data_IF_303041010308
#
_entry.id   IF_303041010308
#
_cell.length_a   1.000
_cell.length_b   1.000
_cell.length_c   1.000
_cell.angle_alpha   90.00
_cell.angle_beta   90.00
_cell.angle_gamma   90.00
#
_symmetry.space_group_name_H-M   'P 1'
#
loop_
_entity.id
_entity.type
_entity.pdbx_description
1 polymer ?
#
# COMPACT_ATOMS: atom_id res chain seq x y z
N UNK A 1 -56.25 61.17 4.68
CA UNK A 1 -54.75 60.64 4.10
C UNK A 1 -53.98 59.78 4.77
N UNK A 2 -53.39 58.23 4.08
CA UNK A 2 -53.14 57.57 5.01
C UNK A 2 -51.03 57.50 4.82
N UNK A 3 -50.93 57.69 5.23
CA UNK A 3 -49.04 57.26 5.38
C UNK A 3 -48.83 56.15 5.49
N UNK A 4 -47.92 55.91 4.59
CA UNK A 4 -48.11 54.26 4.83
C UNK A 4 -45.91 54.59 6.17
N UNK A 5 -46.53 53.48 6.68
CA UNK A 5 -45.65 52.69 7.28
C UNK A 5 -44.06 51.77 6.44
N UNK A 6 -42.99 52.59 6.36
CA UNK A 6 -42.01 51.88 6.17
C UNK A 6 -41.65 50.24 6.86
N UNK A 7 -41.48 49.23 6.47
CA UNK A 7 -41.74 48.11 6.70
C UNK A 7 -40.14 48.06 7.56
N UNK A 8 -39.13 48.79 8.35
CA UNK A 8 -38.22 47.89 8.39
C UNK A 8 -37.46 46.82 9.05
N UNK A 9 -37.68 45.53 7.90
CA UNK A 9 -37.04 44.44 7.99
C UNK A 9 -35.85 44.05 8.47
N UNK A 10 -35.89 43.65 9.75
CA UNK A 10 -34.82 43.64 10.11
C UNK A 10 -34.36 42.47 10.76
N UNK A 11 -33.26 41.91 9.94
CA UNK A 11 -32.92 40.62 9.15
C UNK A 11 -32.23 40.03 10.70
N UNK A 12 -32.00 40.34 11.96
CA UNK A 12 -31.85 39.77 13.43
C UNK A 12 -31.48 38.58 13.73
N UNK A 13 -31.56 37.36 12.58
CA UNK A 13 -31.69 36.26 12.51
C UNK A 13 -30.02 35.76 11.70
N UNK A 14 -29.88 36.27 10.40
CA UNK A 14 -28.49 35.74 9.80
C UNK A 14 -27.02 35.61 10.18
N UNK A 15 -26.97 36.71 11.11
CA UNK A 15 -25.00 36.54 11.97
C UNK A 15 -25.18 35.60 12.71
N UNK A 16 -26.67 35.47 13.47
CA UNK A 16 -25.88 34.44 14.66
C UNK A 16 -26.05 32.89 13.84
N UNK A 17 -26.60 32.91 13.11
CA UNK A 17 -26.47 31.17 12.31
C UNK A 17 -25.04 31.13 11.61
N UNK A 18 -24.64 32.54 10.75
CA UNK A 18 -23.34 32.22 9.67
C UNK A 18 -22.37 32.15 11.69
N UNK A 19 -22.04 32.73 12.58
CA UNK A 19 -21.61 32.28 13.99
C UNK A 19 -21.44 30.76 14.12
N UNK A 20 -22.64 30.35 14.17
CA UNK A 20 -22.88 28.79 14.57
C UNK A 20 -22.44 27.86 13.72
N UNK A 21 -22.74 28.26 12.61
CA UNK A 21 -21.51 27.17 11.08
C UNK A 21 -20.78 27.23 11.44
N UNK A 22 -19.76 28.63 11.49
CA UNK A 22 -18.50 28.74 11.33
C UNK A 22 -17.65 27.75 12.97
N UNK A 23 -18.07 28.07 13.79
CA UNK A 23 -17.95 27.27 14.82
C UNK A 23 -18.19 25.90 14.66
N UNK A 24 -19.44 25.44 14.28
CA UNK A 24 -19.29 24.14 13.79
C UNK A 24 -18.20 23.69 13.11
N UNK A 25 -17.93 23.93 11.82
CA UNK A 25 -16.92 24.00 11.02
C UNK A 25 -15.64 23.98 12.08
N UNK A 26 -15.16 24.80 13.01
CA UNK A 26 -13.74 24.10 13.56
C UNK A 26 -13.96 23.34 14.47
N UNK A 27 -15.10 23.25 15.44
CA UNK A 27 -15.29 21.91 16.01
C UNK A 27 -14.77 20.23 15.15
N UNK A 28 -15.71 20.24 14.23
CA UNK A 28 -15.57 19.24 12.63
C UNK A 28 -14.11 19.25 12.82
N UNK A 29 -13.57 20.58 12.55
CA UNK A 29 -11.75 20.26 11.87
C UNK A 29 -11.07 20.08 13.14
N UNK A 30 -11.47 20.33 13.94
CA UNK A 30 -10.13 20.14 15.72
C UNK A 30 -10.40 18.42 15.83
N UNK A 31 -11.91 17.87 15.87
CA UNK A 31 -12.18 17.11 16.68
C UNK A 31 -12.47 15.43 15.86
N UNK A 32 -13.18 16.21 14.79
CA UNK A 32 -14.03 14.92 13.53
C UNK A 32 -12.87 14.38 12.29
N UNK A 33 -12.20 15.72 11.36
CA UNK A 33 -11.86 15.59 10.09
C UNK A 33 -10.43 15.05 10.56
N UNK A 34 -9.84 14.76 9.62
CA UNK A 34 -8.89 13.84 9.30
C UNK A 34 -7.79 15.51 9.06
N UNK A 35 -6.45 15.38 9.78
CA UNK A 35 -5.36 16.47 9.49
C UNK A 35 -5.27 16.81 8.58
N UNK A 36 -5.31 15.93 7.41
CA UNK A 36 -4.74 16.29 5.80
C UNK A 36 -5.84 17.32 5.36
N UNK A 37 -6.70 17.71 5.80
CA UNK A 37 -7.59 18.75 4.93
C UNK A 37 -8.81 17.91 4.30
N UNK A 38 -8.46 16.61 4.25
CA UNK A 38 -9.50 15.31 3.62
C UNK A 38 -10.62 15.35 4.35
N UNK A 39 -12.30 15.43 3.93
CA UNK A 39 -13.40 15.71 4.25
C UNK A 39 -14.27 13.74 4.76
N UNK A 40 -12.80 13.39 5.16
CA UNK A 40 -12.76 11.74 5.94
C UNK A 40 -13.26 12.09 7.43
N UNK A 41 -13.43 11.13 8.23
CA UNK A 41 -13.28 11.18 9.65
C UNK A 41 -11.71 11.32 9.97
N UNK A 42 -11.75 11.68 11.00
CA UNK A 42 -10.16 11.39 11.56
C UNK A 42 -9.82 9.74 11.76
N UNK A 43 -10.92 8.94 12.32
CA UNK A 43 -10.46 7.37 12.49
C UNK A 43 -10.89 7.11 11.51
N UNK A 44 -11.14 7.34 10.01
CA UNK A 44 -10.63 6.37 8.99
C UNK A 44 -9.64 6.94 8.23
N UNK A 45 -8.98 8.41 8.40
CA UNK A 45 -7.77 8.69 7.86
C UNK A 45 -6.93 7.78 8.53
N UNK A 46 -6.82 7.55 9.67
CA UNK A 46 -5.99 6.69 10.48
C UNK A 46 -5.78 5.25 10.20
N UNK A 47 -7.14 4.86 10.40
CA UNK A 47 -7.49 3.50 9.60
C UNK A 47 -6.58 2.97 8.29
N UNK A 48 -6.88 3.54 7.41
CA UNK A 48 -6.85 3.74 6.34
C UNK A 48 -5.07 3.90 5.65
N UNK A 49 -4.09 4.47 6.74
CA UNK A 49 -3.27 4.99 7.10
C UNK A 49 -2.50 3.43 7.29
N UNK A 50 -2.87 2.87 8.21
CA UNK A 50 -2.69 1.63 8.68
C UNK A 50 -2.43 0.44 7.83
N UNK A 51 -3.45 0.32 7.12
CA UNK A 51 -3.59 -0.15 5.81
C UNK A 51 -3.01 -0.19 5.05
N UNK A 52 -2.45 1.46 4.80
CA UNK A 52 -1.56 1.02 3.25
C UNK A 52 -0.57 0.95 3.97
N UNK A 53 0.11 0.90 5.30
CA UNK A 53 0.97 0.32 5.97
C UNK A 53 1.32 -1.09 5.50
N UNK A 54 0.48 -1.76 6.17
CA UNK A 54 0.29 -3.10 6.26
C UNK A 54 0.49 -3.52 4.61
N UNK A 55 -0.31 -3.17 3.96
CA UNK A 55 -0.10 -3.66 2.53
C UNK A 55 1.33 -3.34 1.80
N UNK A 56 2.24 -2.44 2.16
CA UNK A 56 2.73 -2.17 1.42
C UNK A 56 3.94 -3.22 2.01
N UNK A 57 4.10 -3.25 3.26
CA UNK A 57 4.97 -4.52 4.16
C UNK A 57 4.57 -5.65 3.41
N UNK A 58 3.38 -6.24 3.48
CA UNK A 58 2.99 -7.67 2.40
C UNK A 58 3.66 -7.54 1.20
N UNK A 59 3.26 -6.48 0.35
CA UNK A 59 3.67 -6.34 -0.85
C UNK A 59 5.46 -7.03 -0.77
N UNK A 60 6.21 -5.92 0.08
CA UNK A 60 7.64 -6.61 0.13
C UNK A 60 7.56 -7.81 0.18
N UNK A 61 6.79 -8.55 1.21
CA UNK A 61 7.58 -9.49 1.46
C UNK A 61 7.16 -10.67 0.18
N UNK A 62 6.27 -10.38 -0.54
CA UNK A 62 5.29 -11.39 -1.50
C UNK A 62 6.86 -10.83 -2.70
N UNK A 63 6.88 -9.71 -2.68
CA UNK A 63 8.46 -9.38 -4.21
C UNK A 63 9.64 -10.55 -3.30
N UNK A 64 9.94 -10.43 -2.03
CA UNK A 64 11.41 -11.16 -1.77
C UNK A 64 11.03 -12.55 -1.92
N UNK A 65 9.73 -13.24 -1.58
CA UNK A 65 9.41 -14.15 -1.46
C UNK A 65 9.36 -15.06 -3.15
N UNK A 66 8.88 -13.79 -4.24
CA UNK A 66 9.48 -13.95 -6.05
C UNK A 66 10.53 -13.85 -5.86
N UNK A 67 11.81 -13.35 -5.65
CA UNK A 67 13.18 -13.25 -6.22
C UNK A 67 13.49 -14.51 -5.19
N UNK A 68 13.36 -15.20 -4.01
CA UNK A 68 13.72 -16.24 -3.54
C UNK A 68 13.33 -17.56 -4.48
N UNK A 69 12.24 -17.43 -4.87
CA UNK A 69 11.07 -18.60 -5.68
C UNK A 69 11.95 -18.84 -7.20
N UNK A 70 12.32 -17.10 -7.63
CA UNK A 70 13.01 -16.94 -8.68
C UNK A 70 14.55 -17.77 -9.24
N UNK A 71 15.08 -17.75 -8.28
CA UNK A 71 16.66 -17.95 -7.28
C UNK A 71 16.75 -19.44 -7.64
N UNK A 72 15.36 -19.79 -7.03
CA UNK A 72 15.23 -21.39 -6.60
C UNK A 72 15.27 -21.95 -8.35
N UNK A 73 14.71 -21.55 -9.07
CA UNK A 73 14.23 -22.35 -10.37
C UNK A 73 14.96 -21.85 -11.57
N UNK A 74 16.08 -21.07 -11.29
CA UNK A 74 17.34 -20.68 -12.04
C UNK A 74 18.23 -21.34 -11.51
N UNK A 75 18.16 -21.72 -9.84
CA UNK A 75 19.71 -23.14 -9.68
C UNK A 75 18.93 -24.94 -10.24
N UNK A 76 17.70 -25.00 -10.34
CA UNK A 76 17.44 -25.91 -10.66
C UNK A 76 17.48 -26.48 -12.35
N UNK A 77 17.53 -25.45 -13.27
CA UNK A 77 17.43 -24.91 -14.39
C UNK A 77 18.93 -25.26 -15.25
N UNK A 78 19.87 -24.41 -14.02
CA UNK A 78 20.95 -24.52 -14.20
C UNK A 78 21.79 -25.89 -14.32
N UNK A 79 21.00 -26.82 -13.12
CA UNK A 79 21.34 -27.85 -12.58
C UNK A 79 21.06 -29.13 -13.55
N UNK A 80 19.98 -28.67 -14.13
CA UNK A 80 19.15 -29.98 -15.20
C UNK A 80 20.51 -29.55 -16.52
N UNK A 81 20.16 -28.18 -16.93
CA UNK A 81 21.48 -28.00 -18.10
C UNK A 81 22.58 -28.97 -17.86
N UNK A 82 23.16 -28.65 -16.81
CA UNK A 82 24.30 -29.32 -16.62
C UNK A 82 24.18 -30.47 -16.63
N UNK A 83 23.45 -31.49 -16.05
CA UNK A 83 23.38 -32.86 -16.52
C UNK A 83 22.93 -33.56 -17.45
N UNK A 84 22.34 -32.57 -18.21
CA UNK A 84 21.85 -32.53 -19.85
C UNK A 84 23.21 -32.69 -20.54
N UNK A 85 24.35 -31.53 -20.66
CA UNK A 85 25.22 -31.30 -21.05
C UNK A 85 26.30 -32.61 -20.85
N UNK A 86 26.53 -32.75 -19.72
CA UNK A 86 27.20 -33.98 -19.05
C UNK A 86 26.46 -35.34 -19.85
N UNK A 87 25.43 -35.66 -19.72
CA UNK A 87 25.29 -36.82 -20.25
C UNK A 87 25.34 -37.20 -21.84
N UNK A 88 25.13 -35.55 -22.80
CA UNK A 88 26.00 -35.93 -23.64
C UNK A 88 27.26 -36.08 -24.40
N UNK A 89 27.50 -35.93 -23.38
CA UNK A 89 29.20 -35.71 -23.60
C UNK A 89 29.87 -37.47 -22.78
N UNK A 90 28.91 -38.42 -22.51
CA UNK A 90 29.07 -39.56 -22.22
C UNK A 90 29.60 -40.19 -21.26
N UNK A 91 29.39 -38.73 -19.89
CA UNK A 91 30.04 -39.17 -18.70
C UNK A 91 28.29 -39.69 -18.02
N UNK A 92 28.49 -40.97 -17.14
CA UNK A 92 27.12 -41.28 -16.90
C UNK A 92 27.35 -41.40 -14.82
N UNK A 93 28.12 -40.89 -14.45
CA UNK A 93 28.52 -40.50 -12.92
C UNK A 93 27.86 -39.21 -12.52
N UNK A 94 26.54 -38.82 -12.44
CA UNK A 94 26.02 -37.26 -11.64
C UNK A 94 27.01 -36.82 -10.54
N UNK A 95 27.27 -37.58 -9.94
CA UNK A 95 28.68 -37.04 -8.61
C UNK A 95 29.82 -36.56 -9.19
N UNK A 96 30.22 -37.36 -10.12
CA UNK A 96 31.63 -36.82 -10.71
C UNK A 96 31.35 -34.97 -11.42
N UNK A 97 30.32 -35.27 -11.57
CA UNK A 97 29.38 -33.89 -12.77
C UNK A 97 29.62 -32.38 -11.43
N UNK A 98 29.61 -32.60 -10.61
CA UNK A 98 29.07 -31.42 -9.44
C UNK A 98 30.77 -30.54 -9.69
N UNK A 99 31.82 -31.04 -9.23
CA UNK A 99 32.85 -30.30 -9.09
C UNK A 99 33.35 -29.82 -10.60
N UNK A 100 32.91 -30.26 -11.18
CA UNK A 100 33.39 -29.88 -12.71
C UNK A 100 32.40 -28.89 -13.24
N UNK A 101 31.44 -28.76 -12.74
CA UNK A 101 30.27 -27.41 -12.83
C UNK A 101 29.86 -26.25 -12.13
N UNK A 102 31.58 -26.45 -11.52
CA UNK A 102 31.04 -25.16 -10.12
C UNK A 102 30.06 -25.80 -9.39
N UNK A 103 29.13 -26.65 -9.01
CA UNK A 103 28.16 -26.80 -8.32
C UNK A 103 28.74 -27.22 -7.05
N UNK A 104 27.94 -26.52 -5.78
CA UNK A 104 28.85 -26.90 -4.87
C UNK A 104 27.55 -27.96 -3.91
N UNK A 105 26.68 -28.05 -4.48
CA UNK A 105 25.71 -29.02 -4.14
C UNK A 105 24.11 -29.38 -4.73
N UNK A 106 23.43 -30.32 -5.05
CA UNK A 106 22.11 -30.48 -5.32
C UNK A 106 21.44 -29.31 -4.83
N UNK A 107 20.10 -29.17 -5.88
CA UNK A 107 19.07 -28.26 -5.62
C UNK A 107 18.60 -29.74 -4.55
N UNK A 108 18.05 -29.24 -3.63
CA UNK A 108 17.50 -30.14 -2.28
C UNK A 108 15.98 -30.00 -2.10
#
# INVERSE_FOLDING_TARGET
>A
MAKAGGFQLQLHGVPKLADDVTQLIEQLDRHCLAPDGSLLSKSAYYDLQLAREEMCKERLHYLEALAIYGEATAMVEEYQQAVSMASLGGMRDVQSVYPQLGLKSSPK
#
